data_IF_944676781694
#
_entry.id   IF_944676781694
#
_cell.length_a   1.000
_cell.length_b   1.000
_cell.length_c   1.000
_cell.angle_alpha   90.00
_cell.angle_beta   90.00
_cell.angle_gamma   90.00
#
_symmetry.space_group_name_H-M   'P 1'
#
loop_
_entity.id
_entity.type
_entity.pdbx_description
1 polymer ?
#
# COMPACT_ATOMS: atom_id res chain seq x y z
N UNK A 1 5.64 28.81 7.42
CA UNK A 1 6.92 27.56 7.35
C UNK A 1 6.55 26.28 6.73
N UNK A 2 5.28 26.02 7.04
CA UNK A 2 5.20 24.79 6.08
C UNK A 2 4.41 24.72 4.73
N UNK A 3 3.84 25.84 4.50
CA UNK A 3 3.42 26.12 2.91
C UNK A 3 4.57 26.52 2.47
N UNK A 4 5.90 27.37 2.87
CA UNK A 4 6.75 27.34 2.07
C UNK A 4 7.60 26.64 1.88
N UNK A 5 7.67 25.21 2.57
CA UNK A 5 8.28 24.00 2.46
C UNK A 5 8.05 23.43 0.90
N UNK A 6 6.11 23.25 0.88
CA UNK A 6 5.92 22.96 0.11
C UNK A 6 5.45 23.65 -1.14
N UNK A 7 6.11 24.91 -1.49
CA UNK A 7 6.28 25.74 -2.31
C UNK A 7 7.55 25.51 -3.16
N UNK A 8 8.30 25.24 -2.35
CA UNK A 8 9.86 25.04 -2.31
C UNK A 8 10.11 23.76 -3.27
N UNK A 9 9.17 23.01 -2.97
CA UNK A 9 9.18 21.32 -2.98
C UNK A 9 8.37 21.05 -4.57
N UNK A 10 7.33 22.06 -4.42
CA UNK A 10 6.40 22.24 -6.02
C UNK A 10 7.03 22.89 -7.14
N UNK A 11 8.81 23.60 -6.51
CA UNK A 11 9.53 24.35 -7.62
C UNK A 11 10.47 23.41 -7.84
N UNK A 12 10.58 22.09 -7.45
CA UNK A 12 11.88 21.38 -7.82
C UNK A 12 11.62 20.56 -9.25
N UNK A 13 12.51 20.04 -10.09
CA UNK A 13 12.71 19.35 -10.63
C UNK A 13 12.00 17.88 -10.45
N UNK A 14 11.85 17.33 -11.53
CA UNK A 14 10.93 15.95 -11.10
C UNK A 14 11.86 14.75 -10.84
N UNK A 15 12.88 14.58 -10.66
CA UNK A 15 14.37 13.64 -10.07
C UNK A 15 14.38 14.28 -8.50
N UNK A 16 14.57 15.62 -8.25
CA UNK A 16 14.35 16.38 -7.24
C UNK A 16 13.43 15.93 -6.20
N UNK A 17 12.58 15.90 -6.59
CA UNK A 17 10.46 15.65 -6.23
C UNK A 17 10.77 14.31 -5.34
N UNK A 18 11.10 13.45 -6.73
CA UNK A 18 11.05 11.75 -6.75
C UNK A 18 12.05 11.56 -5.45
N UNK A 19 13.44 12.23 -5.20
CA UNK A 19 14.47 11.97 -4.25
C UNK A 19 13.67 12.62 -2.89
N UNK A 20 13.14 14.11 -3.01
CA UNK A 20 12.65 14.04 -1.96
C UNK A 20 11.95 13.19 -1.29
N UNK A 21 10.90 12.71 -1.84
CA UNK A 21 8.98 11.87 -1.48
C UNK A 21 10.16 10.45 -0.78
N UNK A 22 10.76 10.10 -1.46
CA UNK A 22 11.01 8.37 -1.09
C UNK A 22 12.31 9.00 0.23
N UNK A 23 13.35 10.10 0.08
CA UNK A 23 13.87 10.34 1.56
C UNK A 23 12.88 10.46 2.76
N UNK A 24 11.69 10.87 2.82
CA UNK A 24 10.42 11.32 3.13
C UNK A 24 9.68 10.18 3.94
N UNK A 25 9.24 9.31 2.99
CA UNK A 25 8.59 7.89 3.10
C UNK A 25 9.87 6.97 3.65
N UNK A 26 11.02 7.23 3.67
CA UNK A 26 12.20 6.38 4.49
C UNK A 26 11.86 6.86 5.86
N UNK A 27 12.07 8.26 5.91
CA UNK A 27 11.85 8.77 7.30
C UNK A 27 10.66 8.34 8.24
N UNK A 28 9.36 8.64 7.42
CA UNK A 28 8.50 8.13 7.79
C UNK A 28 8.32 6.58 8.43
N UNK A 29 8.53 5.98 7.35
CA UNK A 29 8.53 4.41 7.75
C UNK A 29 9.49 3.86 8.90
N UNK A 30 10.45 4.23 8.67
CA UNK A 30 11.36 4.39 10.07
C UNK A 30 11.15 4.91 11.75
N UNK A 31 10.03 6.21 11.16
CA UNK A 31 9.20 6.76 12.68
C UNK A 31 8.56 5.80 13.22
N UNK A 32 7.71 5.39 11.96
CA UNK A 32 6.24 4.68 12.00
C UNK A 32 6.45 3.42 12.52
N UNK A 33 8.06 2.70 12.76
CA UNK A 33 8.16 1.08 13.28
C UNK A 33 7.48 0.81 14.83
N UNK A 34 7.03 2.33 15.69
CA UNK A 34 6.63 2.19 17.20
C UNK A 34 5.13 2.79 16.80
N UNK A 35 4.60 2.83 15.70
CA UNK A 35 3.34 2.52 15.63
C UNK A 35 2.66 0.80 15.40
N UNK A 36 1.61 0.63 15.87
CA UNK A 36 0.78 -0.98 15.25
C UNK A 36 0.06 -0.66 14.32
N UNK A 37 -0.15 0.39 13.67
CA UNK A 37 -0.76 1.24 12.17
C UNK A 37 0.14 0.11 11.04
N UNK A 38 -0.52 -0.09 9.95
CA UNK A 38 -0.53 -1.28 9.16
C UNK A 38 -0.89 -0.20 7.68
N UNK A 39 -1.93 0.43 7.99
CA UNK A 39 -2.74 1.39 7.04
C UNK A 39 -2.39 2.61 7.31
N UNK A 40 -1.86 3.13 6.06
CA UNK A 40 -1.83 4.99 6.27
C UNK A 40 -2.73 5.29 5.20
N UNK A 41 -4.06 5.30 5.21
CA UNK A 41 -4.94 5.93 4.41
C UNK A 41 -6.09 6.96 5.09
N UNK A 42 -6.73 7.57 4.63
CA UNK A 42 -7.95 8.20 5.46
C UNK A 42 -8.80 7.47 6.29
N UNK A 43 -9.17 6.12 5.64
CA UNK A 43 -10.62 4.95 5.83
C UNK A 43 -11.76 5.40 4.83
N UNK A 44 -12.89 4.55 5.11
CA UNK A 44 -13.79 4.99 4.40
C UNK A 44 -14.96 4.21 5.29
N UNK A 45 -15.74 4.76 5.74
CA UNK A 45 -17.24 4.31 6.03
C UNK A 45 -18.41 4.38 5.31
N UNK A 46 -19.10 2.97 4.96
CA UNK A 46 -20.57 3.45 4.20
C UNK A 46 -21.50 2.35 4.72
N UNK A 47 -22.69 3.06 5.28
CA UNK A 47 -23.53 2.23 5.96
C UNK A 47 -24.14 1.10 5.28
N UNK A 48 -23.70 0.22 6.24
CA UNK A 48 -24.45 -1.64 5.53
C UNK A 48 -23.05 -2.12 4.75
N UNK A 49 -21.81 -1.19 4.75
CA UNK A 49 -20.58 -2.00 4.23
C UNK A 49 -20.02 -3.09 6.06
N UNK A 50 -20.71 -4.05 6.15
CA UNK A 50 -19.74 -5.27 7.10
C UNK A 50 -18.91 -5.98 6.79
N UNK A 51 -17.49 -5.53 7.62
CA UNK A 51 -16.43 -6.76 7.14
C UNK A 51 -16.29 -7.65 8.51
N UNK A 52 -16.34 -9.09 8.09
CA UNK A 52 -15.92 -9.90 9.13
C UNK A 52 -14.33 -9.91 9.02
N UNK A 53 -13.84 -9.17 10.30
CA UNK A 53 -12.04 -8.79 10.45
C UNK A 53 -12.14 -9.54 11.98
N UNK A 54 -10.58 -10.49 11.61
CA UNK A 54 -10.12 -10.45 12.63
C UNK A 54 -10.16 -9.47 14.36
N UNK A 55 -9.94 -9.65 14.89
CA UNK A 55 -9.80 -8.86 16.49
C UNK A 55 -8.69 -8.09 16.01
N UNK A 56 -7.61 -7.89 15.53
CA UNK A 56 -5.92 -7.62 15.46
C UNK A 56 -6.73 -6.90 14.21
N UNK A 57 -7.38 -6.86 13.56
CA UNK A 57 -7.45 -5.98 12.52
C UNK A 57 -8.65 -5.07 12.55
N UNK A 58 -9.21 -5.23 13.41
CA UNK A 58 -10.22 -4.37 14.21
C UNK A 58 -9.84 -3.26 14.16
N UNK A 59 -8.92 -2.64 14.80
CA UNK A 59 -8.44 -1.19 15.16
C UNK A 59 -7.97 -0.24 13.47
N UNK A 60 -8.17 -0.95 12.66
CA UNK A 60 -8.11 -0.62 11.34
C UNK A 60 -9.05 -0.57 10.62
N UNK A 61 -10.51 -0.98 11.05
CA UNK A 61 -11.48 -1.41 10.23
C UNK A 61 -11.79 -0.07 8.92
N UNK A 62 -11.76 1.08 9.32
CA UNK A 62 -12.13 2.35 8.53
C UNK A 62 -10.90 1.89 7.38
N UNK A 63 -9.77 2.02 7.64
CA UNK A 63 -8.72 1.67 6.73
C UNK A 63 -8.98 0.41 5.68
N UNK A 64 -8.88 -0.75 6.05
CA UNK A 64 -9.76 -1.69 5.59
C UNK A 64 -10.91 -1.51 4.69
N UNK A 65 -11.67 -1.25 5.13
CA UNK A 65 -12.88 -0.78 4.65
C UNK A 65 -12.80 0.04 3.06
N UNK A 66 -11.54 1.06 3.25
CA UNK A 66 -11.01 1.81 1.96
C UNK A 66 -10.99 0.63 1.14
N UNK A 67 -9.60 0.02 1.71
CA UNK A 67 -9.48 -1.27 0.28
C UNK A 67 -10.27 -2.13 -0.31
N UNK A 68 -11.32 -3.17 0.60
CA UNK A 68 -12.03 -3.35 0.67
C UNK A 68 -13.26 -2.94 -0.65
N UNK A 69 -13.33 -1.49 -0.46
CA UNK A 69 -14.25 -0.78 -1.21
C UNK A 69 -13.37 -0.81 -2.96
N UNK A 70 -12.60 -0.52 -2.37
CA UNK A 70 -11.94 -0.48 -4.13
C UNK A 70 -10.97 -1.81 -4.91
N UNK A 71 -10.89 -2.64 -4.17
CA UNK A 71 -10.85 -4.06 -4.51
C UNK A 71 -11.96 -4.83 -4.89
N UNK A 72 -13.16 -4.55 -4.08
CA UNK A 72 -14.42 -4.94 -5.03
C UNK A 72 -14.96 -4.37 -6.00
N UNK A 73 -14.27 -3.44 -7.25
CA UNK A 73 -14.68 -2.87 -8.35
C UNK A 73 -14.60 -3.38 -9.02
N UNK A 74 -13.63 -5.06 -9.05
CA UNK A 74 -13.42 -6.12 -9.58
C UNK A 74 -13.65 -7.43 -8.90
N UNK A 75 -13.56 -8.59 -10.06
CA UNK A 75 -13.04 -9.70 -9.03
C UNK A 75 -11.88 -9.88 -9.21
N UNK A 76 -11.58 -10.14 -7.73
CA UNK A 76 -10.07 -10.29 -7.41
C UNK A 76 -9.89 -12.00 -7.06
N UNK A 77 -11.04 -12.64 -7.28
CA UNK A 77 -10.85 -13.98 -6.55
C UNK A 77 -9.93 -14.72 -7.77
N UNK A 78 -9.27 -15.41 -7.28
CA UNK A 78 -8.26 -16.27 -8.17
C UNK A 78 -7.44 -15.51 -8.92
N UNK A 79 -7.17 -14.16 -8.88
CA UNK A 79 -6.71 -12.90 -9.37
C UNK A 79 -4.97 -13.08 -8.90
N UNK A 80 -4.79 -12.47 -10.01
CA UNK A 80 -3.07 -11.97 -9.85
C UNK A 80 -3.05 -10.35 -9.76
N UNK A 81 -2.80 -10.40 -8.28
CA UNK A 81 -3.09 -8.69 -8.56
C UNK A 81 -1.53 -7.78 -8.14
N UNK A 82 -1.45 -6.59 -8.23
CA UNK A 82 -0.49 -5.95 -7.95
C UNK A 82 -0.87 -4.73 -7.43
N UNK A 83 -0.62 -4.76 -6.19
CA UNK A 83 -0.50 -2.91 -5.65
C UNK A 83 0.17 -2.72 -5.31
N UNK A 84 0.20 -0.91 -6.04
CA UNK A 84 1.43 0.17 -6.10
C UNK A 84 1.41 0.89 -5.33
N UNK A 85 2.71 1.13 -4.79
CA UNK A 85 2.83 2.48 -3.40
C UNK A 85 1.78 1.49 -2.36
N UNK A 86 2.42 0.24 -1.87
CA UNK A 86 2.03 -0.58 -0.99
C UNK A 86 2.66 -0.47 0.44
N UNK A 87 3.43 0.68 0.38
CA UNK A 87 3.79 1.32 2.27
C UNK A 87 3.89 0.42 2.90
N UNK A 88 3.56 0.30 4.20
CA UNK A 88 3.58 -0.67 4.97
C UNK A 88 3.05 -1.95 4.86
N UNK A 89 2.25 -2.52 4.00
CA UNK A 89 1.96 -3.67 3.43
C UNK A 89 0.72 -4.04 3.90
N UNK A 90 0.07 -3.23 4.57
CA UNK A 90 -1.47 -3.65 5.31
C UNK A 90 -2.84 -4.11 4.30
N UNK A 91 -3.18 -2.91 3.24
CA UNK A 91 -3.66 -3.00 2.28
C UNK A 91 -3.28 -4.63 1.08
N UNK A 92 -2.14 -4.42 0.54
CA UNK A 92 -1.71 -6.12 0.36
C UNK A 92 -2.06 -7.57 0.76
N UNK A 93 -1.72 -7.26 2.21
CA UNK A 93 -2.28 -8.08 3.35
C UNK A 93 -3.68 -7.85 3.76
N UNK A 94 -4.09 -7.09 3.71
CA UNK A 94 -6.17 -7.31 3.42
C UNK A 94 -6.52 -8.31 2.15
N UNK A 95 -6.13 -7.82 1.16
CA UNK A 95 -6.47 -8.30 0.44
C UNK A 95 -6.12 -9.86 0.21
N UNK A 96 -4.76 -10.54 0.46
CA UNK A 96 -4.14 -11.83 -0.39
C UNK A 96 -5.05 -12.68 1.19
N UNK A 97 -5.40 -11.93 2.60
CA UNK A 97 -6.02 -12.84 3.69
C UNK A 97 -7.81 -12.74 3.64
N UNK A 98 -8.20 -12.07 2.66
CA UNK A 98 -9.90 -11.50 3.51
C UNK A 98 -10.31 -12.56 1.36
N UNK A 99 -9.79 -11.69 0.57
CA UNK A 99 -10.43 -11.85 -0.79
C UNK A 99 -10.05 -12.76 -1.74
N UNK A 100 -9.47 -13.82 -1.24
CA UNK A 100 -9.14 -14.89 -2.16
C UNK A 100 -8.31 -14.55 -3.88
N UNK A 101 -7.59 -13.95 -3.70
CA UNK A 101 -6.75 -13.66 -4.72
C UNK A 101 -5.38 -15.17 -4.94
N UNK A 102 -5.55 -15.19 -6.36
CA UNK A 102 -4.16 -16.66 -6.74
C UNK A 102 -2.63 -15.92 -5.91
N UNK A 103 -2.25 -14.75 -5.96
CA UNK A 103 -1.39 -14.37 -6.01
C UNK A 103 -1.23 -12.79 -5.84
N UNK A 104 -0.72 -11.54 -4.75
CA UNK A 104 -0.24 -10.57 -4.24
C UNK A 104 0.68 -10.13 -4.35
N UNK A 105 1.47 -9.06 -5.02
CA UNK A 105 2.76 -8.27 -5.18
C UNK A 105 2.30 -7.11 -4.93
N UNK A 106 2.76 -6.53 -3.53
CA UNK A 106 3.04 -5.20 -3.53
C UNK A 106 4.10 -4.70 -3.90
N UNK A 107 4.31 -3.02 -4.33
CA UNK A 107 5.40 -2.78 -4.82
C UNK A 107 5.33 -1.16 -3.98
N UNK A 108 6.86 -0.69 -3.45
CA UNK A 108 6.87 0.42 -3.17
C UNK A 108 8.18 0.78 -3.13
N UNK A 109 8.40 2.15 -3.92
CA UNK A 109 9.85 2.63 -3.89
C UNK A 109 10.62 2.91 -2.68
N UNK A 110 10.03 2.73 -1.60
CA UNK A 110 10.43 2.97 0.18
C UNK A 110 11.28 1.27 0.20
N UNK A 111 12.94 1.11 -0.10
CA UNK A 111 13.26 -0.05 0.50
C UNK A 111 13.20 -0.21 2.16
N UNK A 112 13.36 0.68 2.88
CA UNK A 112 12.43 0.32 4.41
C UNK A 112 11.25 0.26 4.90
N UNK A 113 10.27 0.63 3.34
CA UNK A 113 9.47 0.22 3.62
C UNK A 113 8.55 -1.56 3.45
N UNK A 114 9.58 -1.77 2.22
CA UNK A 114 9.57 -3.19 1.98
C UNK A 114 9.93 -4.09 2.51
N UNK A 115 11.51 -3.65 3.44
CA UNK A 115 12.16 -4.71 4.60
C UNK A 115 11.27 -4.99 5.85
N UNK A 116 10.50 -4.44 6.23
CA UNK A 116 9.52 -3.95 6.94
C UNK A 116 8.86 -4.85 6.89
N UNK A 117 7.54 -4.93 5.70
CA UNK A 117 6.47 -5.45 5.28
C UNK A 117 7.40 -7.60 4.67
N UNK A 118 8.23 -7.37 4.42
CA UNK A 118 8.72 -8.98 4.42
C UNK A 118 8.89 -9.06 5.55
N UNK A 119 9.20 -8.28 7.21
CA UNK A 119 9.60 -8.65 8.19
C UNK A 119 8.37 -9.54 9.52
N UNK A 120 7.26 -8.59 8.77
CA UNK A 120 6.16 -8.61 9.77
C UNK A 120 4.94 -9.48 8.82
N UNK A 121 5.40 -9.59 7.24
CA UNK A 121 4.03 -10.35 6.73
C UNK A 121 4.49 -12.02 6.16
N UNK A 122 3.88 -13.14 6.44
CA UNK A 122 4.44 -14.44 6.09
C UNK A 122 3.17 -14.74 5.75
N UNK A 123 2.86 -14.39 4.69
CA UNK A 123 1.44 -14.95 3.53
C UNK A 123 2.21 -15.78 2.52
N UNK A 124 1.23 -17.08 2.40
CA UNK A 124 2.15 -17.98 1.55
C UNK A 124 1.71 -17.19 -0.40
N UNK A 125 0.55 -16.26 -0.37
CA UNK A 125 0.43 -15.88 -1.78
C UNK A 125 0.62 -14.19 -2.08
N UNK A 126 1.83 -13.77 -0.39
CA UNK A 126 1.88 -12.63 -0.62
C UNK A 126 3.46 -12.00 -0.53
N UNK A 127 3.75 -11.12 -1.47
CA UNK A 127 5.42 -10.53 -2.01
C UNK A 127 5.33 -9.04 -1.90
N UNK A 128 6.68 -8.75 -1.95
CA UNK A 128 7.17 -7.37 -1.45
C UNK A 128 7.93 -7.07 -2.19
N UNK A 129 8.27 -6.55 -3.04
CA UNK A 129 9.67 -5.36 -4.25
C UNK A 129 9.48 -4.64 -3.99
N UNK A 130 10.52 -3.55 -4.40
CA UNK A 130 10.78 -2.25 -4.52
C UNK A 130 11.00 -1.93 -5.86
N UNK A 131 9.65 -1.12 -6.12
CA UNK A 131 9.82 -0.96 -7.10
C UNK A 131 9.24 0.15 -7.28
N UNK A 132 9.44 1.24 -8.83
CA UNK A 132 8.67 2.57 -8.90
C UNK A 132 7.66 2.55 -9.88
N UNK A 133 6.07 3.61 -8.89
CA UNK A 133 5.01 3.43 -10.00
C UNK A 133 5.48 4.13 -11.36
N UNK A 134 6.25 5.35 -11.70
CA UNK A 134 6.69 5.73 -12.60
C UNK A 134 7.42 4.37 -13.88
N UNK A 135 7.90 3.61 -13.09
CA UNK A 135 8.60 2.01 -14.02
C UNK A 135 8.53 0.79 -13.34
N UNK A 136 7.54 0.51 -13.94
CA UNK A 136 6.69 -1.11 -12.95
C UNK A 136 7.78 -2.11 -13.63
N UNK A 137 8.46 -2.38 -12.55
CA UNK A 137 9.91 -4.09 -13.16
C UNK A 137 8.87 -4.84 -13.56
N UNK A 138 7.74 -4.99 -14.22
CA UNK A 138 7.22 -5.99 -14.78
C UNK A 138 7.04 -5.94 -16.11
N UNK A 139 6.86 -7.53 -16.80
CA UNK A 139 6.39 -7.47 -18.41
C UNK A 139 4.93 -7.21 -18.45
N UNK A 140 4.52 -6.56 -19.45
CA UNK A 140 2.95 -6.41 -19.72
C UNK A 140 2.48 -7.86 -19.35
N UNK A 141 0.99 -7.28 -19.03
CA UNK A 141 0.15 -8.63 -18.94
C UNK A 141 0.28 -9.02 -17.88
N UNK A 142 1.74 -9.12 -16.87
CA UNK A 142 1.63 -9.52 -15.84
C UNK A 142 0.82 -9.93 -14.78
N UNK A 143 0.04 -9.13 -14.36
CA UNK A 143 -1.11 -9.02 -13.16
C UNK A 143 -2.67 -8.69 -13.89
N UNK A 144 -3.58 -9.48 -13.51
CA UNK A 144 -4.80 -9.23 -13.78
C UNK A 144 -5.49 -8.10 -13.45
N UNK A 145 -4.98 -7.10 -11.92
CA UNK A 145 -5.81 -6.58 -11.44
C UNK A 145 -4.59 -5.43 -10.79
N UNK A 146 -4.45 -4.33 -10.91
CA UNK A 146 -3.70 -3.36 -10.58
C UNK A 146 -4.44 -2.97 -9.81
N UNK A 147 -4.10 -2.07 -8.17
CA UNK A 147 -4.91 -2.04 -7.05
C UNK A 147 -3.80 -0.09 -6.29
N UNK A 148 -4.41 0.65 -6.65
CA UNK A 148 -3.67 1.97 -6.43
C UNK A 148 -4.41 2.63 -5.21
N UNK A 149 -4.11 2.21 -3.53
CA UNK A 149 -5.11 3.35 -2.88
C UNK A 149 -4.35 4.47 -1.69
N UNK A 150 -4.70 5.72 -2.42
CA UNK A 150 -3.46 6.88 -1.79
C UNK A 150 -2.36 7.31 -1.78
N UNK A 151 -1.66 6.59 -2.88
CA UNK A 151 -0.33 6.75 -3.29
C UNK A 151 0.11 7.61 -4.22
#
# INVERSE_FOLDING_TARGET
MLKSIILIILKLSPSSKKWFWEKWYNVFARNAKNTNLKLMNYGFHSPGLELNLQEEDEIERYPIQLYSFVANQADVKDKNILEVGSGRGGGASFIARYLHPSSVTGIDISKDAIELCSKIYSIPNLDFIVGDSENIPFADNSYDILINVES
#
